data_IF_625970312895
#
_entry.id   IF_625970312895
#
_cell.length_a   1.000
_cell.length_b   1.000
_cell.length_c   1.000
_cell.angle_alpha   90.00
_cell.angle_beta   90.00
_cell.angle_gamma   90.00
#
_symmetry.space_group_name_H-M   'P 1'
#
loop_
_entity.id
_entity.type
_entity.pdbx_description
1 polymer ?
#
# COMPACT_ATOMS: atom_id res chain seq x y z
N UNK A 1 -8.14 26.38 9.73
CA UNK A 1 -7.53 26.88 9.05
C UNK A 1 -6.27 28.02 9.81
N UNK A 2 -5.40 27.94 9.21
CA UNK A 2 -3.79 28.95 9.89
C UNK A 2 -4.35 30.51 9.85
N UNK A 3 -4.61 30.82 9.04
CA UNK A 3 -5.31 32.22 8.92
C UNK A 3 -7.05 32.76 8.53
N UNK A 4 -6.82 34.22 8.73
CA UNK A 4 -8.66 34.60 8.77
C UNK A 4 -8.54 35.08 6.94
N UNK A 5 -7.58 35.35 6.54
CA UNK A 5 -7.17 35.67 4.63
C UNK A 5 -7.85 34.30 4.45
N UNK A 6 -6.99 33.12 4.48
CA UNK A 6 -7.40 31.89 3.79
C UNK A 6 -9.00 31.47 3.96
N UNK A 7 -9.22 31.93 4.88
CA UNK A 7 -10.95 31.74 5.32
C UNK A 7 -11.85 32.85 4.04
N UNK A 8 -11.73 34.19 4.01
CA UNK A 8 -11.81 34.78 3.28
C UNK A 8 -11.91 34.31 2.06
N UNK A 9 -10.69 34.04 1.24
CA UNK A 9 -10.09 33.33 -0.09
C UNK A 9 -10.92 32.14 -0.51
N UNK A 10 -11.35 31.35 0.66
CA UNK A 10 -11.94 29.95 0.27
C UNK A 10 -13.13 30.02 -0.25
N UNK A 11 -13.76 31.10 -0.22
CA UNK A 11 -15.36 31.40 -0.51
C UNK A 11 -15.47 31.23 -1.82
N UNK A 12 -14.44 31.60 -2.65
CA UNK A 12 -14.03 32.32 -3.70
C UNK A 12 -13.33 31.54 -4.83
N UNK A 13 -13.37 30.27 -4.22
CA UNK A 13 -12.08 29.14 -4.98
C UNK A 13 -13.73 28.40 -5.71
N UNK A 14 -13.18 28.25 -7.20
CA UNK A 14 -13.89 28.07 -8.02
C UNK A 14 -13.11 26.12 -8.40
N UNK A 15 -11.64 26.10 -8.43
CA UNK A 15 -11.05 24.88 -8.81
C UNK A 15 -10.41 24.74 -7.58
N UNK A 16 -10.29 23.35 -7.51
CA UNK A 16 -8.89 22.67 -6.51
C UNK A 16 -8.18 21.78 -7.19
N UNK A 17 -6.85 22.21 -7.22
CA UNK A 17 -6.22 20.65 -7.58
C UNK A 17 -5.98 19.99 -5.97
N UNK A 18 -5.53 18.71 -6.68
CA UNK A 18 -4.86 17.97 -5.12
C UNK A 18 -4.02 17.05 -5.76
N UNK A 19 -3.14 16.77 -4.89
CA UNK A 19 -2.03 15.72 -5.17
C UNK A 19 -2.58 14.48 -4.82
N UNK A 20 -2.23 13.62 -4.96
CA UNK A 20 -2.36 12.38 -5.04
C UNK A 20 -2.30 11.49 -4.27
N UNK A 21 -0.73 11.37 -3.98
CA UNK A 21 0.31 10.71 -3.74
C UNK A 21 0.32 10.91 -1.96
N UNK A 22 -0.54 10.45 -1.27
CA UNK A 22 -0.52 10.66 0.16
C UNK A 22 -1.29 11.87 0.67
N UNK A 23 -2.15 12.36 -0.33
CA UNK A 23 -3.13 13.04 -0.09
C UNK A 23 -4.60 12.61 -0.40
N UNK A 24 -4.69 12.01 -1.49
CA UNK A 24 -5.74 11.04 -1.95
C UNK A 24 -5.85 9.89 -1.62
N UNK A 25 -4.58 9.32 -2.26
CA UNK A 25 -3.93 7.59 -1.84
C UNK A 25 -3.27 8.00 -0.09
N UNK A 26 -3.28 6.81 0.37
CA UNK A 26 -1.83 6.14 1.20
C UNK A 26 -1.13 6.71 1.20
N UNK A 27 -0.54 6.74 0.05
CA UNK A 27 1.03 7.01 -0.58
C UNK A 27 1.99 5.48 -0.10
N UNK A 28 0.87 4.22 -0.13
CA UNK A 28 2.04 2.87 0.58
C UNK A 28 1.41 1.93 -0.21
N UNK A 29 2.00 1.41 -1.06
CA UNK A 29 1.57 -0.20 -1.88
C UNK A 29 0.73 -1.21 -1.15
N UNK A 30 -0.03 -1.95 -1.42
CA UNK A 30 -0.42 -2.72 -1.04
C UNK A 30 -0.82 -3.88 -2.05
N UNK A 31 -1.41 -5.17 -1.50
CA UNK A 31 -1.22 -6.00 -2.45
C UNK A 31 -2.68 -5.78 -2.35
N UNK A 32 -3.57 -5.92 -4.12
CA UNK A 32 -5.12 -5.66 -4.28
C UNK A 32 -5.29 -6.87 -4.79
N UNK A 33 -4.60 -7.06 -5.71
CA UNK A 33 -5.22 -8.70 -6.23
C UNK A 33 -4.07 -9.56 -5.99
N UNK A 34 -4.36 -11.29 -6.67
CA UNK A 34 -3.15 -11.82 -6.38
C UNK A 34 -4.23 -12.64 -7.53
N UNK A 35 -3.48 -13.17 -9.00
CA UNK A 35 -3.36 -14.12 -9.53
C UNK A 35 -2.22 -15.45 -9.53
N UNK A 36 -2.96 -16.09 -9.23
CA UNK A 36 -2.29 -17.98 -9.36
C UNK A 36 -2.24 -18.87 -10.45
N UNK A 37 -2.08 -18.91 -11.59
CA UNK A 37 -2.15 -20.13 -12.71
C UNK A 37 -2.51 -20.97 -12.31
N UNK A 38 -2.71 -22.03 -12.81
CA UNK A 38 -2.89 -23.42 -12.99
C UNK A 38 -3.46 -24.16 -11.82
N UNK A 39 -4.47 -23.34 -10.93
CA UNK A 39 -5.24 -24.09 -9.76
C UNK A 39 -4.15 -23.95 -8.48
N UNK A 40 -3.09 -23.17 -8.61
CA UNK A 40 -1.92 -23.55 -7.53
C UNK A 40 -2.61 -22.30 -6.61
N UNK A 41 -2.18 -22.71 -5.29
CA UNK A 41 -2.69 -22.08 -3.56
C UNK A 41 -2.24 -20.47 -3.28
N UNK A 42 -2.75 -19.89 -3.45
CA UNK A 42 -2.26 -18.48 -3.42
C UNK A 42 -1.80 -17.93 -2.28
N UNK A 43 -1.82 -18.57 -1.47
CA UNK A 43 -1.40 -18.80 0.41
C UNK A 43 -0.21 -19.29 0.20
N UNK A 44 -0.12 -20.32 -0.70
CA UNK A 44 1.74 -21.21 -0.65
C UNK A 44 2.55 -19.90 -1.77
N UNK A 45 1.76 -19.42 -2.83
CA UNK A 45 2.65 -18.31 -3.35
C UNK A 45 3.11 -17.59 -3.02
N UNK A 46 2.40 -16.80 -1.85
CA UNK A 46 2.37 -15.57 -0.95
C UNK A 46 2.91 -15.68 0.05
N UNK A 47 3.25 -16.64 0.73
CA UNK A 47 4.24 -17.22 1.44
C UNK A 47 5.84 -17.38 1.30
N UNK A 48 5.87 -18.29 0.32
CA UNK A 48 7.16 -18.31 -0.62
C UNK A 48 7.56 -16.45 -0.95
N UNK A 49 6.82 -16.45 -1.47
CA UNK A 49 7.13 -14.77 -2.11
C UNK A 49 7.59 -13.62 -1.27
N UNK A 50 6.94 -13.77 -0.15
CA UNK A 50 7.13 -13.00 1.38
C UNK A 50 8.46 -13.50 2.33
N UNK A 51 8.73 -15.07 1.72
CA UNK A 51 9.93 -15.15 2.34
C UNK A 51 11.39 -14.51 1.57
N UNK A 52 11.62 -14.45 0.43
CA UNK A 52 11.92 -14.18 -0.32
C UNK A 52 12.33 -12.58 -0.22
N UNK A 53 11.30 -11.93 0.23
CA UNK A 53 11.44 -10.94 0.23
C UNK A 53 11.59 -9.97 1.87
N UNK A 54 11.53 -11.08 2.71
CA UNK A 54 11.75 -10.12 3.83
C UNK A 54 12.90 -10.02 4.62
N UNK A 55 14.11 -9.52 4.00
CA UNK A 55 14.85 -8.42 4.14
C UNK A 55 15.56 -7.53 2.79
N UNK A 56 14.36 -7.40 2.27
CA UNK A 56 14.10 -6.07 1.18
C UNK A 56 13.69 -5.03 1.65
N UNK A 57 14.78 -3.66 1.63
CA UNK A 57 14.04 -2.29 2.10
C UNK A 57 12.97 -1.63 1.14
N UNK A 58 12.80 -2.65 -0.29
CA UNK A 58 11.85 -2.29 -1.19
C UNK A 58 10.22 -1.71 -0.93
N UNK A 59 9.53 -0.45 -1.05
CA UNK A 59 7.98 -0.31 -0.71
C UNK A 59 7.04 -1.70 -1.29
N UNK A 60 7.44 -2.01 -2.24
CA UNK A 60 6.83 -3.42 -2.72
C UNK A 60 7.20 -4.53 -2.20
N UNK A 61 8.55 -4.67 -1.55
CA UNK A 61 8.73 -6.39 -0.35
C UNK A 61 8.21 -5.98 0.46
N UNK A 62 7.65 -4.60 0.94
CA UNK A 62 7.45 -4.53 2.43
C UNK A 62 5.91 -4.64 2.34
N UNK A 63 5.24 -4.33 1.63
CA UNK A 63 3.53 -4.53 1.00
C UNK A 63 3.34 -6.28 0.73
N UNK A 64 4.52 -6.64 0.26
CA UNK A 64 4.12 -8.72 -0.10
C UNK A 64 4.38 -9.00 1.30
N UNK A 65 5.03 -8.90 1.90
CA UNK A 65 5.60 -9.14 3.49
C UNK A 65 4.65 -8.97 4.69
N UNK A 66 4.01 -7.89 4.38
CA UNK A 66 3.00 -7.44 4.94
C UNK A 66 1.40 -7.72 4.72
N UNK A 67 1.42 -8.14 3.24
CA UNK A 67 0.21 -9.33 3.22
C UNK A 67 0.01 -10.32 3.68
N UNK A 68 1.80 -11.42 3.69
CA UNK A 68 1.48 -12.23 4.58
C UNK A 68 1.08 -12.33 5.60
N UNK A 69 1.55 -11.32 6.72
CA UNK A 69 1.42 -11.06 7.70
C UNK A 69 -0.15 -10.90 7.83
N UNK A 70 -0.83 -10.47 7.16
CA UNK A 70 -2.03 -9.63 7.48
C UNK A 70 -3.13 -11.35 7.58
N UNK A 71 -3.14 -12.17 6.03
CA UNK A 71 -2.91 -13.59 6.70
C UNK A 71 -2.41 -14.49 7.59
N UNK A 72 -1.60 -14.33 8.40
CA UNK A 72 -1.15 -15.07 9.11
C UNK A 72 -0.33 -16.37 8.79
N UNK A 73 0.23 -16.10 7.79
CA UNK A 73 1.40 -17.34 7.16
C UNK A 73 2.29 -17.11 8.17
N UNK A 74 3.04 -18.35 8.44
CA UNK A 74 3.91 -18.51 9.01
C UNK A 74 5.35 -18.79 7.56
N UNK A 75 5.99 -17.55 7.79
CA UNK A 75 7.22 -17.11 6.95
C UNK A 75 8.72 -18.15 7.24
N UNK A 76 8.73 -18.94 6.52
CA UNK A 76 10.65 -19.67 7.17
C UNK A 76 11.60 -18.12 7.34
N UNK A 77 12.38 -19.12 8.24
CA UNK A 77 13.36 -18.35 8.38
C UNK A 77 14.35 -17.36 7.65
N UNK A 78 14.70 -16.70 7.62
CA UNK A 78 15.85 -15.78 6.24
C UNK A 78 16.76 -16.06 6.71
#
# INVERSE_FOLDING_TARGET
>A
MRSGEAFQVLKDVRKIVLDKTGTLTAGKPAIVEMAVPGGGNAHEALRLAAAVEQLSEHPLARAIVKAAEDDRLALPEA
#
